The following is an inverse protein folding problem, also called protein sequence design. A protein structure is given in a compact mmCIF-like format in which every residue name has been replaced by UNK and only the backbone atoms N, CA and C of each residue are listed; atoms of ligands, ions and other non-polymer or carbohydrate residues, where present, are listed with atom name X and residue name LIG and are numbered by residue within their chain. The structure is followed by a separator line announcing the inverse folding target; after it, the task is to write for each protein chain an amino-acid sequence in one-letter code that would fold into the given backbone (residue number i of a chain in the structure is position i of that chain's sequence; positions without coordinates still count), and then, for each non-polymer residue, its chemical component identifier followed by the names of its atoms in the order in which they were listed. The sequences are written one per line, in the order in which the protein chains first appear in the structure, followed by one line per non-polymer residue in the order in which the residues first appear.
data_IF_843883896697
#
_entry.id   IF_843883896697
#
_cell.length_a   1.000
_cell.length_b   1.000
_cell.length_c   1.000
_cell.angle_alpha   90.00
_cell.angle_beta   90.00
_cell.angle_gamma   90.00
#
_symmetry.space_group_name_H-M   'P 1'
#
loop_
_entity.id
_entity.type
_entity.pdbx_description
1 polymer ?
#
# COMPACT_ATOMS: atom_id res chain seq x y z
N UNK A 1 -17.30 41.32 77.78
CA UNK A 1 -17.57 39.51 77.17
C UNK A 1 -16.82 40.52 75.80
N UNK A 2 -15.71 39.79 75.19
CA UNK A 2 -15.01 38.32 75.43
C UNK A 2 -13.50 38.77 75.04
N UNK A 3 -12.65 38.53 75.66
CA UNK A 3 -11.16 38.43 75.24
C UNK A 3 -10.53 37.56 74.68
N UNK A 4 -9.90 37.62 73.17
CA UNK A 4 -9.05 37.19 72.17
C UNK A 4 -7.49 36.79 72.28
N UNK A 5 -6.62 36.63 72.11
CA UNK A 5 -5.12 36.49 72.41
C UNK A 5 -3.93 35.99 71.59
N UNK A 6 -3.10 36.61 71.32
CA UNK A 6 -1.70 36.39 70.55
C UNK A 6 -1.61 34.74 70.59
N UNK A 7 -1.43 33.96 69.66
CA UNK A 7 -0.43 33.05 69.61
C UNK A 7 -0.55 32.08 67.98
N UNK A 8 0.69 32.59 67.22
CA UNK A 8 1.58 32.47 67.11
C UNK A 8 2.03 31.51 65.46
N UNK A 9 2.46 31.70 64.34
CA UNK A 9 2.76 31.34 63.16
C UNK A 9 4.21 29.83 63.59
N UNK A 10 3.84 28.79 62.73
CA UNK A 10 4.87 27.73 62.06
C UNK A 10 4.89 28.11 60.56
N UNK A 11 5.77 28.44 60.31
CA UNK A 11 6.38 27.84 59.02
C UNK A 11 6.69 26.32 58.75
N UNK A 12 6.78 25.99 57.49
CA UNK A 12 7.29 25.32 56.65
C UNK A 12 6.32 23.96 56.35
N UNK A 13 5.98 22.97 55.64
CA UNK A 13 6.16 22.30 54.86
C UNK A 13 5.78 22.03 53.35
N UNK A 14 6.11 21.54 52.53
CA UNK A 14 5.95 21.80 50.60
C UNK A 14 5.03 20.62 50.41
N UNK A 15 3.66 20.70 49.72
CA UNK A 15 3.32 19.41 48.94
C UNK A 15 3.13 19.69 47.33
N UNK A 16 4.37 19.15 46.58
CA UNK A 16 4.12 18.71 45.35
C UNK A 16 2.96 18.89 44.40
N UNK A 17 2.73 20.03 43.79
CA UNK A 17 2.29 19.99 42.56
C UNK A 17 2.57 18.27 41.80
N UNK A 18 1.42 17.48 41.58
CA UNK A 18 1.47 16.43 40.52
C UNK A 18 0.84 17.01 39.23
N UNK A 19 1.58 17.83 38.79
CA UNK A 19 1.26 17.79 36.78
C UNK A 19 0.95 16.29 36.63
N UNK A 20 -0.12 15.90 36.43
CA UNK A 20 0.13 14.68 35.26
C UNK A 20 0.64 14.66 34.18
N UNK A 21 1.53 14.42 33.75
CA UNK A 21 2.08 14.50 32.57
C UNK A 21 1.62 13.31 32.52
N UNK A 22 0.34 13.56 31.26
CA UNK A 22 -0.17 12.47 30.08
C UNK A 22 0.86 12.27 28.82
N UNK A 23 2.02 11.77 29.47
CA UNK A 23 2.48 11.16 27.92
C UNK A 23 1.61 10.31 27.42
N UNK A 24 1.32 11.19 26.16
CA UNK A 24 0.62 10.51 25.03
C UNK A 24 1.72 10.24 24.28
N UNK A 25 2.01 8.90 24.01
CA UNK A 25 2.91 8.20 22.78
C UNK A 25 1.88 8.56 21.90
N UNK A 26 2.63 9.12 21.24
CA UNK A 26 2.46 9.25 19.76
C UNK A 26 3.17 8.15 18.97
N UNK A 27 2.26 6.96 19.17
CA UNK A 27 2.79 5.99 17.99
C UNK A 27 2.73 7.29 16.21
N UNK A 28 3.79 6.89 16.13
CA UNK A 28 4.21 7.61 14.48
C UNK A 28 3.83 6.12 13.64
N UNK A 29 2.80 6.93 12.79
CA UNK A 29 2.32 5.48 11.72
C UNK A 29 3.29 5.46 10.53
N UNK A 30 3.94 4.24 10.64
CA UNK A 30 4.89 4.19 9.88
C UNK A 30 3.90 4.25 8.47
N UNK A 31 4.65 4.80 7.23
CA UNK A 31 3.89 5.27 5.93
C UNK A 31 3.98 4.18 5.24
N UNK A 32 3.15 3.73 4.37
CA UNK A 32 3.26 2.45 3.53
C UNK A 32 3.96 2.03 2.85
N UNK A 33 4.78 1.09 2.59
CA UNK A 33 5.50 1.07 1.28
C UNK A 33 5.26 1.33 0.11
N UNK A 34 5.91 1.82 -0.40
CA UNK A 34 5.79 1.95 -2.38
C UNK A 34 6.45 1.41 -2.95
N UNK A 35 6.35 1.69 -4.07
CA UNK A 35 6.57 1.10 -5.30
C UNK A 35 6.56 1.92 -6.29
N UNK A 36 7.86 2.37 -7.05
CA UNK A 36 7.18 2.85 -8.95
C UNK A 36 7.47 1.66 -9.37
N UNK A 37 7.06 1.43 -10.90
CA UNK A 37 7.13 0.64 -12.18
C UNK A 37 7.38 1.44 -13.28
N UNK A 38 7.79 0.32 -14.78
CA UNK A 38 7.65 0.60 -15.86
C UNK A 38 7.59 -0.95 -16.06
N UNK A 39 6.67 -1.39 -16.91
CA UNK A 39 6.65 -2.19 -17.61
C UNK A 39 6.59 -2.23 -19.08
N UNK A 40 7.49 -2.38 -19.91
CA UNK A 40 7.22 -2.70 -21.07
C UNK A 40 6.37 -4.01 -21.40
N UNK A 41 5.42 -4.00 -22.48
CA UNK A 41 5.11 -5.28 -23.05
C UNK A 41 5.56 -5.93 -24.06
N UNK A 42 4.69 -7.25 -23.37
CA UNK A 42 5.98 -8.38 -24.01
C UNK A 42 5.25 -8.90 -24.77
N UNK A 43 4.17 -9.53 -25.18
CA UNK A 43 3.01 -9.91 -25.86
C UNK A 43 2.03 -10.57 -25.13
N UNK A 44 1.15 -11.46 -26.15
CA UNK A 44 -0.15 -12.16 -25.10
C UNK A 44 0.72 -13.79 -24.71
N UNK A 45 0.49 -14.40 -23.43
CA UNK A 45 1.21 -15.22 -22.64
C UNK A 45 0.58 -16.46 -23.82
N UNK A 46 0.99 -18.00 -23.98
CA UNK A 46 0.50 -19.01 -24.51
C UNK A 46 -0.45 -19.23 -24.45
N UNK A 47 -1.33 -19.12 -23.39
CA UNK A 47 -2.73 -19.10 -23.04
C UNK A 47 -3.37 -18.62 -24.06
N UNK A 48 -3.68 -17.22 -24.82
CA UNK A 48 -4.05 -16.19 -25.73
C UNK A 48 -4.89 -15.50 -24.58
N UNK A 49 -4.70 -15.33 -23.62
CA UNK A 49 -5.92 -15.21 -22.43
C UNK A 49 -4.98 -13.68 -21.67
N UNK A 50 -3.50 -14.10 -21.23
CA UNK A 50 -2.97 -13.19 -20.62
C UNK A 50 -1.83 -12.38 -20.83
N UNK A 51 -2.03 -10.59 -21.09
CA UNK A 51 -1.42 -9.77 -21.60
C UNK A 51 -0.47 -9.32 -20.65
N UNK A 52 0.74 -9.68 -21.18
CA UNK A 52 2.31 -9.52 -20.14
C UNK A 52 2.79 -8.33 -20.25
N UNK A 53 3.64 -7.74 -19.53
CA UNK A 53 4.77 -6.58 -19.32
C UNK A 53 5.82 -7.25 -18.40
N UNK A 54 6.75 -6.62 -18.45
CA UNK A 54 8.21 -6.73 -17.61
C UNK A 54 8.74 -5.63 -17.75
N UNK A 55 9.32 -5.16 -16.71
CA UNK A 55 10.75 -4.11 -16.48
C UNK A 55 10.90 -4.08 -15.00
N UNK A 56 11.78 -2.89 -15.02
CA UNK A 56 11.99 -2.36 -13.33
C UNK A 56 11.23 -1.88 -12.80
N UNK A 57 11.22 -2.07 -11.08
CA UNK A 57 10.60 -1.84 -10.31
C UNK A 57 11.69 -1.11 -9.40
N UNK A 58 11.34 -0.31 -8.77
CA UNK A 58 11.81 1.07 -7.37
C UNK A 58 11.25 1.58 -6.55
N UNK A 59 12.44 1.96 -5.27
CA UNK A 59 11.64 2.04 -4.24
C UNK A 59 11.29 1.59 -2.95
N UNK A 60 10.02 0.90 -2.24
CA UNK A 60 10.60 0.20 -1.30
C UNK A 60 11.06 -1.43 -1.58
N UNK A 61 11.09 -2.10 -2.44
CA UNK A 61 11.94 -3.23 -3.49
C UNK A 61 12.34 -2.53 -4.73
N UNK A 62 13.62 -3.02 -5.10
CA UNK A 62 14.69 -2.43 -5.91
C UNK A 62 14.81 -3.53 -7.39
N UNK A 63 14.43 -4.10 -8.31
CA UNK A 63 14.59 -4.75 -8.89
C UNK A 63 13.25 -5.13 -10.18
N UNK A 64 13.04 -6.44 -10.92
CA UNK A 64 11.97 -6.18 -11.95
C UNK A 64 10.72 -6.38 -11.21
N UNK A 65 9.55 -6.19 -12.05
CA UNK A 65 8.41 -6.38 -12.11
C UNK A 65 8.05 -7.71 -13.50
N UNK A 66 7.22 -8.56 -13.18
CA UNK A 66 6.62 -9.40 -14.39
C UNK A 66 5.15 -9.29 -13.67
N UNK A 67 4.26 -8.85 -14.79
CA UNK A 67 2.53 -8.35 -15.01
C UNK A 67 2.33 -8.83 -15.87
N UNK A 68 0.88 -10.32 -15.24
CA UNK A 68 -0.19 -10.96 -16.35
C UNK A 68 -1.23 -10.72 -15.99
N UNK A 69 -2.01 -10.08 -17.05
CA UNK A 69 -3.18 -9.13 -16.88
C UNK A 69 -3.80 -10.04 -17.94
N UNK A 70 -5.68 -10.65 -17.58
CA UNK A 70 -6.27 -10.87 -18.41
C UNK A 70 -7.61 -10.14 -18.29
N UNK A 71 -8.59 -10.26 -19.15
CA UNK A 71 -10.26 -9.42 -19.03
C UNK A 71 -11.29 -10.51 -17.74
N UNK A 72 -11.41 -10.53 -17.08
CA UNK A 72 -12.58 -11.06 -16.32
C UNK A 72 -13.65 -12.03 -16.92
N UNK A 73 -14.25 -10.74 -17.94
CA UNK A 73 -15.56 -10.95 -18.47
C UNK A 73 -14.92 -11.89 -19.98
N UNK A 74 -16.13 -12.53 -20.35
CA UNK A 74 -16.15 -13.35 -22.02
C UNK A 74 -14.78 -11.64 -22.72
N UNK A 75 -14.53 -12.91 -23.87
CA UNK A 75 -13.75 -12.09 -25.29
C UNK A 75 -14.77 -10.92 -25.52
N UNK A 76 -15.85 -11.44 -25.89
CA UNK A 76 -17.17 -10.65 -26.63
C UNK A 76 -17.22 -8.91 -25.93
N UNK A 77 -17.13 -8.73 -24.79
CA UNK A 77 -16.72 -7.66 -23.58
C UNK A 77 -15.97 -6.60 -23.93
N UNK A 78 -14.98 -7.36 -24.73
CA UNK A 78 -13.41 -6.34 -24.74
C UNK A 78 -14.01 -5.54 -25.74
N UNK A 79 -14.92 -5.32 -26.69
CA UNK A 79 -15.20 -4.05 -27.43
C UNK A 79 -16.12 -2.96 -26.36
N UNK A 80 -15.72 -3.30 -24.94
CA UNK A 80 -16.07 -1.98 -24.15
C UNK A 80 -14.57 -1.43 -24.03
N UNK A 81 -14.58 0.04 -23.66
CA UNK A 81 -13.60 0.57 -23.44
C UNK A 81 -13.29 0.41 -21.78
N UNK A 82 -13.78 0.16 -21.60
CA UNK A 82 -13.48 0.01 -19.64
C UNK A 82 -13.62 -1.21 -19.72
N UNK A 83 -12.39 -2.21 -19.00
CA UNK A 83 -12.67 -3.92 -18.91
C UNK A 83 -12.06 -4.03 -17.54
N UNK A 84 -13.02 -4.91 -16.74
CA UNK A 84 -12.75 -5.67 -15.49
C UNK A 84 -11.70 -6.60 -15.57
N UNK A 85 -10.75 -6.47 -14.84
CA UNK A 85 -9.49 -7.15 -14.83
C UNK A 85 -9.07 -7.86 -13.80
N UNK A 86 -8.30 -9.28 -14.27
CA UNK A 86 -7.07 -9.99 -12.99
C UNK A 86 -6.48 -9.52 -13.49
N UNK A 87 -5.02 -9.72 -12.64
CA UNK A 87 -3.52 -9.50 -12.76
C UNK A 87 -2.82 -10.00 -12.02
N UNK A 88 -2.21 -10.89 -12.36
CA UNK A 88 -0.59 -11.76 -11.54
C UNK A 88 0.48 -10.25 -11.56
N UNK A 89 0.85 -10.23 -10.28
CA UNK A 89 1.62 -9.00 -10.08
C UNK A 89 2.89 -9.98 -9.79
N UNK A 90 4.23 -9.79 -10.04
CA UNK A 90 5.72 -10.45 -9.17
C UNK A 90 6.71 -9.53 -9.23
N UNK A 91 6.59 -9.15 -8.37
CA UNK A 91 8.25 -8.76 -8.15
C UNK A 91 9.12 -9.26 -7.21
N UNK A 92 10.43 -9.15 -7.83
CA UNK A 92 11.56 -10.04 -7.76
C UNK A 92 12.43 -8.39 -7.66
N UNK A 93 13.19 -8.18 -6.34
CA UNK A 93 13.75 -7.46 -5.47
C UNK A 93 15.32 -8.13 -5.80
N UNK A 94 16.00 -7.35 -5.95
CA UNK A 94 17.55 -7.52 -6.68
C UNK A 94 18.11 -8.67 -5.40
N UNK A 95 18.13 -8.13 -4.62
CA UNK A 95 18.52 -8.80 -2.74
C UNK A 95 17.60 -9.69 -2.25
N UNK A 96 16.29 -10.18 -3.23
CA UNK A 96 15.14 -10.67 -2.52
C UNK A 96 14.25 -10.40 -1.54
N UNK A 97 15.08 -9.37 -0.67
CA UNK A 97 14.48 -9.41 0.97
C UNK A 97 13.19 -8.96 0.46
N UNK A 98 12.54 -7.73 -0.67
CA UNK A 98 11.46 -7.34 -0.90
C UNK A 98 10.53 -8.12 -1.90
N UNK A 99 11.08 -9.26 -2.14
CA UNK A 99 10.15 -10.42 -3.32
C UNK A 99 9.22 -10.14 -2.82
N UNK A 100 7.55 -10.63 -3.42
CA UNK A 100 6.49 -11.03 -3.75
C UNK A 100 5.21 -11.08 -4.82
N UNK A 101 4.70 -11.89 -4.86
CA UNK A 101 3.74 -11.65 -5.77
C UNK A 101 1.95 -11.55 -5.20
N UNK A 102 1.34 -10.72 -5.70
CA UNK A 102 -0.38 -10.33 -5.18
C UNK A 102 -1.29 -11.14 -6.89
N UNK A 103 -2.42 -11.06 -6.22
CA UNK A 103 -3.13 -11.19 -6.80
C UNK A 103 -4.25 -9.78 -7.08
N UNK A 104 -4.07 -9.54 -8.49
CA UNK A 104 -5.03 -7.77 -8.13
C UNK A 104 -6.17 -8.06 -8.98
N UNK A 105 -7.54 -7.70 -8.59
CA UNK A 105 -8.34 -6.67 -9.70
C UNK A 105 -8.73 -5.58 -9.68
N UNK A 106 -9.31 -5.43 -10.51
CA UNK A 106 -9.78 -4.07 -10.79
C UNK A 106 -10.02 -3.35 -12.41
N UNK A 107 -10.38 -2.40 -12.85
CA UNK A 107 -10.04 -1.95 -14.11
C UNK A 107 -9.44 -1.41 -15.11
N UNK A 108 -9.72 -1.56 -16.10
CA UNK A 108 -8.55 -0.66 -17.01
C UNK A 108 -9.73 0.34 -17.57
N UNK A 109 -9.22 1.73 -18.04
CA UNK A 109 -9.85 2.46 -18.91
C UNK A 109 -9.21 2.60 -20.27
N UNK A 110 -8.85 1.89 -21.28
CA UNK A 110 -8.72 1.66 -22.19
C UNK A 110 -8.56 3.31 -23.18
N UNK A 111 -9.89 3.89 -23.04
CA UNK A 111 -9.41 5.22 -23.68
C UNK A 111 -8.72 6.21 -23.41
N UNK A 112 -9.10 6.36 -21.79
CA UNK A 112 -7.91 7.21 -20.82
C UNK A 112 -6.82 6.53 -21.36
N UNK A 113 -6.60 5.34 -21.11
CA UNK A 113 -5.08 4.50 -20.65
C UNK A 113 -4.83 4.61 -18.85
N UNK A 114 -6.00 4.43 -18.31
CA UNK A 114 -5.67 4.45 -16.87
C UNK A 114 -6.12 2.84 -16.25
N UNK A 115 -5.02 2.67 -15.16
CA UNK A 115 -5.45 1.29 -14.62
C UNK A 115 -5.34 1.47 -13.23
N UNK A 116 -6.59 1.01 -12.33
CA UNK A 116 -7.14 0.57 -10.96
C UNK A 116 -7.15 -0.66 -10.60
N UNK A 117 -6.05 -0.77 -9.67
CA UNK A 117 -6.20 -2.24 -9.62
C UNK A 117 -6.14 -2.56 -7.69
N UNK A 118 -6.46 -3.58 -7.22
CA UNK A 118 -6.19 -3.95 -5.53
C UNK A 118 -6.58 -5.18 -5.35
N UNK A 119 -5.74 -6.24 -4.49
CA UNK A 119 -5.87 -6.98 -4.34
C UNK A 119 -4.47 -7.52 -3.17
N UNK A 120 -4.62 -9.02 -2.47
CA UNK A 120 -4.41 -9.18 -1.65
C UNK A 120 -2.54 -9.79 -2.02
N UNK A 121 -1.42 -9.22 -1.51
CA UNK A 121 -0.27 -9.86 -1.63
C UNK A 121 -0.24 -12.01 -1.13
N UNK A 122 -0.02 -12.80 -1.82
CA UNK A 122 -0.14 -13.79 -1.85
C UNK A 122 1.25 -14.54 -1.45
N UNK A 123 2.10 -13.89 -1.23
CA UNK A 123 3.35 -14.77 -1.24
C UNK A 123 4.28 -13.67 -1.26
N UNK A 124 5.55 -14.12 -0.16
CA UNK A 124 6.80 -13.14 0.04
C UNK A 124 6.32 -12.32 0.75
N UNK A 125 7.15 -11.49 0.81
CA UNK A 125 7.53 -9.91 1.68
C UNK A 125 6.10 -8.99 1.55
N UNK A 126 5.69 -8.91 2.82
CA UNK A 126 4.61 -8.75 3.20
C UNK A 126 2.92 -9.14 2.71
N UNK A 127 3.38 -10.96 2.94
CA UNK A 127 2.10 -11.60 2.48
C UNK A 127 0.84 -10.90 3.50
N UNK A 128 0.11 -11.27 2.95
CA UNK A 128 -1.58 -10.88 3.37
C UNK A 128 -1.78 -9.17 2.98
N UNK A 129 -1.06 -9.16 3.18
CA UNK A 129 -0.98 -7.42 2.86
C UNK A 129 -2.00 -6.41 1.90
N UNK A 130 -2.75 -5.72 1.50
CA UNK A 130 -3.59 -5.10 0.33
C UNK A 130 -2.57 -4.29 -0.59
N UNK A 131 -2.28 -4.51 -1.77
CA UNK A 131 -1.59 -4.07 -2.87
C UNK A 131 -2.72 -3.27 -3.50
N UNK A 132 -2.12 -1.94 -3.95
CA UNK A 132 -3.25 -0.82 -4.19
C UNK A 132 -2.21 -0.31 -5.65
N UNK A 133 -3.05 -0.62 -6.88
CA UNK A 133 -2.11 -0.04 -8.22
C UNK A 133 -3.07 1.06 -8.47
N UNK A 134 -2.36 1.84 -8.85
CA UNK A 134 -2.98 3.09 -10.00
C UNK A 134 -1.74 3.50 -11.06
N UNK A 135 -1.84 3.69 -11.89
CA UNK A 135 -1.16 3.17 -13.28
C UNK A 135 -1.87 4.16 -14.67
N UNK A 136 -0.82 3.92 -15.76
CA UNK A 136 -1.44 4.54 -17.03
C UNK A 136 -0.65 3.48 -18.34
N UNK A 137 -1.04 3.66 -19.06
CA UNK A 137 -0.96 2.84 -20.23
C UNK A 137 -0.78 3.71 -21.25
N UNK A 138 0.42 3.45 -21.77
CA UNK A 138 0.73 4.51 -22.88
C UNK A 138 1.45 3.79 -23.66
N UNK A 139 1.11 3.99 -25.56
CA UNK A 139 1.54 3.18 -26.62
C UNK A 139 1.89 1.49 -25.87
N UNK A 140 0.89 1.25 -25.13
CA UNK A 140 0.88 -0.14 -24.97
C UNK A 140 1.55 -0.26 -23.71
N UNK A 141 2.58 0.12 -22.82
CA UNK A 141 3.52 0.72 -22.21
C UNK A 141 2.80 0.93 -20.96
N UNK A 142 2.86 0.36 -19.70
CA UNK A 142 2.39 0.36 -18.54
C UNK A 142 3.25 1.21 -17.63
N UNK A 143 3.13 2.17 -16.68
CA UNK A 143 3.69 2.72 -15.87
C UNK A 143 2.85 3.28 -14.65
N UNK A 144 3.15 3.71 -13.58
CA UNK A 144 2.11 3.68 -12.04
C UNK A 144 3.25 3.66 -10.66
N UNK A 145 2.48 3.51 -9.98
CA UNK A 145 2.33 3.24 -8.54
C UNK A 145 1.96 2.24 -7.75
N UNK A 146 2.45 1.24 -7.09
CA UNK A 146 2.18 0.24 -6.25
C UNK A 146 2.16 0.63 -4.52
N UNK A 147 0.93 0.65 -3.60
CA UNK A 147 1.45 0.64 -2.68
C UNK A 147 0.81 -0.53 -1.42
N UNK A 148 1.46 -0.79 -0.68
CA UNK A 148 0.80 -2.05 0.52
C UNK A 148 0.89 -1.39 1.64
N UNK A 149 -0.33 -1.91 1.85
CA UNK A 149 -0.95 -1.45 3.10
C UNK A 149 -0.96 -2.72 4.03
N UNK A 150 -0.01 -2.51 5.26
CA UNK A 150 0.26 -3.93 5.99
C UNK A 150 -1.53 -4.39 6.13
N UNK A 151 -1.75 -6.19 6.02
CA UNK A 151 -2.37 -6.28 7.22
C UNK A 151 -2.68 -5.70 8.49
N UNK A 152 -3.50 -5.29 8.78
CA UNK A 152 -4.08 -4.54 10.00
C UNK A 152 -4.85 -5.38 10.58
N UNK A 153 -4.43 -5.67 11.89
CA UNK A 153 -5.13 -7.02 12.74
C UNK A 153 -6.46 -6.29 13.03
N UNK A 154 -7.44 -7.54 12.52
CA UNK A 154 -8.48 -7.56 12.75
C UNK A 154 -8.78 -6.88 14.31
N UNK A 155 -9.39 -6.45 14.92
CA UNK A 155 -9.46 -6.12 15.59
C UNK A 155 -11.10 -6.45 15.79
#
# INVERSE_FOLDING_TARGET
MLRLTSISIPLFAAAIGVLGVWAGTSSAAVAPPTLTFRGTFTGVAADGEHCTWEGPVEGAARGRVAIALRQVEEPVAAANPVWHVAARWTVRDDRGVHSFAANLEGMVDWKSGTIRLGGPVTDGWLEGSWAEVDGRIVNGDLTGGLSLRPAGTRR
#
